data_IF_431562784494
#
_entry.id   IF_431562784494
#
_cell.length_a   1.000
_cell.length_b   1.000
_cell.length_c   1.000
_cell.angle_alpha   90.00
_cell.angle_beta   90.00
_cell.angle_gamma   90.00
#
_symmetry.space_group_name_H-M   'P 1'
#
loop_
_entity.id
_entity.type
_entity.pdbx_description
1 polymer ?
#
# COMPACT_ATOMS: atom_id res chain seq x y z
N UNK A 1 3.00 -12.85 -2.92
CA UNK A 1 1.84 -11.55 -3.09
C UNK A 1 2.61 -10.46 -4.10
N UNK A 2 2.08 -9.64 -4.41
CA UNK A 2 1.95 -8.62 -5.12
C UNK A 2 3.36 -7.81 -5.14
N UNK A 3 3.40 -8.00 -3.44
CA UNK A 3 4.61 -6.58 -3.21
C UNK A 3 6.26 -7.60 -3.64
N UNK A 4 5.46 -8.95 -3.32
CA UNK A 4 7.12 -9.47 -3.84
C UNK A 4 7.27 -9.49 -5.24
N UNK A 5 6.26 -9.18 -6.34
CA UNK A 5 6.88 -9.28 -7.72
C UNK A 5 7.16 -7.90 -7.99
N UNK A 6 6.29 -6.82 -7.24
CA UNK A 6 6.83 -5.46 -8.02
C UNK A 6 7.92 -5.29 -7.13
N UNK A 7 8.79 -5.39 -6.65
CA UNK A 7 9.73 -5.35 -5.14
C UNK A 7 9.67 -3.72 -4.69
N UNK A 8 8.32 -2.89 -4.19
CA UNK A 8 8.31 -1.92 -3.94
C UNK A 8 9.61 -1.25 -2.94
N UNK A 9 9.89 -0.01 -3.22
CA UNK A 9 10.66 0.56 -2.40
C UNK A 9 10.06 1.36 -0.84
N UNK A 10 9.12 2.25 -1.26
CA UNK A 10 8.11 2.88 -0.44
C UNK A 10 7.15 2.23 -0.25
N UNK A 11 6.35 1.91 0.50
CA UNK A 11 5.11 1.12 0.69
C UNK A 11 4.13 2.13 2.06
N UNK A 12 3.15 2.20 1.62
CA UNK A 12 2.04 3.08 2.49
C UNK A 12 1.33 2.12 2.46
N UNK A 13 0.87 1.59 4.21
CA UNK A 13 -0.44 0.79 4.58
C UNK A 13 -1.64 1.78 5.19
N UNK A 14 -2.47 2.28 4.74
CA UNK A 14 -3.70 2.76 5.26
C UNK A 14 -4.70 1.64 6.02
N UNK A 15 -4.78 1.49 7.06
CA UNK A 15 -5.47 0.22 7.91
C UNK A 15 -4.36 -0.96 8.27
N UNK A 16 -3.84 -1.04 9.62
CA UNK A 16 -3.09 -2.22 9.91
C UNK A 16 -4.34 -3.30 9.91
N UNK A 17 -3.53 -4.34 9.42
CA UNK A 17 -5.03 -5.50 9.61
C UNK A 17 -3.85 -6.48 9.40
N UNK A 18 -4.75 -7.44 8.71
CA UNK A 18 -4.53 -8.92 8.21
C UNK A 18 -2.98 -8.91 7.13
N UNK A 19 -2.75 -7.85 6.19
CA UNK A 19 -2.18 -7.69 5.31
C UNK A 19 -1.03 -7.11 5.37
N UNK A 20 -0.60 -6.79 6.43
CA UNK A 20 0.38 -5.92 6.91
C UNK A 20 1.66 -7.39 7.02
N UNK A 21 1.43 -8.07 7.87
CA UNK A 21 2.51 -9.14 7.88
C UNK A 21 3.17 -9.58 6.09
N UNK A 22 2.17 -9.62 5.47
CA UNK A 22 2.51 -10.34 3.76
C UNK A 22 3.24 -9.10 3.32
N UNK A 23 2.95 -7.72 3.51
CA UNK A 23 3.67 -6.15 3.23
C UNK A 23 5.28 -6.42 3.62
N UNK A 24 5.03 -6.69 5.13
CA UNK A 24 6.30 -6.71 5.52
C UNK A 24 7.57 -7.64 4.93
N UNK A 25 6.39 -8.99 5.13
CA UNK A 25 7.38 -10.22 5.00
C UNK A 25 7.85 -9.89 3.25
N UNK A 26 7.26 -9.58 2.53
CA UNK A 26 7.62 -9.27 0.70
C UNK A 26 8.90 -8.39 0.69
N UNK A 27 8.74 -6.88 1.53
CA UNK A 27 9.94 -6.64 2.01
C UNK A 27 11.14 -7.44 2.04
N UNK A 28 10.86 -7.71 3.21
CA UNK A 28 12.07 -8.20 3.67
C UNK A 28 12.89 -9.40 2.81
N UNK A 29 12.16 -10.17 2.42
CA UNK A 29 12.49 -11.27 0.75
C UNK A 29 12.70 -10.86 -0.32
N UNK A 30 12.22 -9.46 -0.90
CA UNK A 30 13.05 -8.69 -1.83
C UNK A 30 14.25 -8.11 -1.16
N UNK A 31 14.38 -7.51 -0.22
CA UNK A 31 16.01 -6.94 0.57
C UNK A 31 16.90 -8.39 0.35
N UNK A 32 16.59 -9.86 0.90
CA UNK A 32 17.21 -10.55 0.65
C UNK A 32 17.51 -11.04 -0.74
N UNK A 33 17.01 -11.12 -1.37
CA UNK A 33 16.94 -11.27 -2.87
C UNK A 33 17.86 -10.36 -3.49
N UNK A 34 17.79 -8.53 -3.14
CA UNK A 34 18.59 -7.64 -3.61
C UNK A 34 20.20 -7.99 -3.19
N UNK A 35 19.96 -8.26 -1.56
CA UNK A 35 21.40 -8.76 -1.40
C UNK A 35 22.51 -9.86 -1.62
N UNK A 36 21.76 -10.97 -2.28
CA UNK A 36 21.89 -12.33 -2.61
C UNK A 36 22.95 -12.19 -3.78
N UNK A 37 23.90 -11.78 -4.09
CA UNK A 37 24.81 -11.21 -5.24
C UNK A 37 24.56 -11.24 -7.05
N UNK A 38 23.08 -11.99 -6.99
CA UNK A 38 22.74 -12.52 -7.75
C UNK A 38 22.16 -11.42 -9.37
N UNK A 39 22.03 -10.11 -8.48
CA UNK A 39 22.10 -8.96 -9.46
C UNK A 39 23.05 -8.67 -10.33
N UNK A 40 23.11 -8.24 -11.44
CA UNK A 40 24.16 -7.44 -12.78
C UNK A 40 24.48 -6.44 -12.00
N UNK A 41 25.57 -5.84 -11.89
CA UNK A 41 26.28 -4.65 -11.29
C UNK A 41 25.72 -3.83 -12.01
N UNK A 42 25.20 -3.67 -13.21
CA UNK A 42 24.52 -2.62 -13.92
C UNK A 42 23.38 -1.89 -13.55
N UNK A 43 22.89 -3.19 -12.79
CA UNK A 43 21.57 -2.84 -11.63
C UNK A 43 21.52 -1.46 -10.77
N UNK A 44 22.89 -1.56 -10.25
CA UNK A 44 23.36 -1.25 -8.99
C UNK A 44 23.17 0.08 -8.99
N UNK A 45 23.82 0.66 -10.49
CA UNK A 45 24.96 1.81 -10.76
C UNK A 45 23.94 3.23 -10.06
N UNK A 46 22.82 3.13 -10.22
CA UNK A 46 21.91 4.19 -9.22
C UNK A 46 20.64 3.91 -7.94
N UNK A 47 20.93 2.77 -8.45
CA UNK A 47 19.35 2.18 -7.46
C UNK A 47 19.44 1.91 -5.97
N UNK A 48 19.40 2.07 -5.43
CA UNK A 48 19.23 1.96 -3.33
C UNK A 48 18.31 1.34 -3.12
N UNK A 49 18.19 -0.15 -2.77
CA UNK A 49 16.96 -0.36 -2.18
C UNK A 49 17.10 -0.61 -0.80
N UNK A 50 16.55 0.60 -0.14
CA UNK A 50 16.00 0.47 1.32
C UNK A 50 15.07 0.52 1.66
N UNK A 51 13.81 -0.52 1.53
CA UNK A 51 12.71 -0.95 1.53
C UNK A 51 11.37 -0.62 2.97
N UNK A 52 11.09 0.24 2.94
CA UNK A 52 10.30 0.99 3.99
C UNK A 52 8.62 0.64 3.99
N UNK A 53 8.09 -0.24 5.15
CA UNK A 53 6.53 -0.04 5.30
C UNK A 53 6.75 1.21 6.14
N UNK A 54 5.55 1.88 5.63
CA UNK A 54 4.96 3.28 6.26
C UNK A 54 3.47 2.87 6.62
N UNK A 55 3.05 2.56 8.16
CA UNK A 55 1.77 1.94 8.43
C UNK A 55 1.15 3.24 9.25
N UNK A 56 -0.32 3.57 8.26
CA UNK A 56 -1.20 4.60 9.29
C UNK A 56 -1.99 3.95 9.63
N UNK A 57 -2.53 3.82 11.07
CA UNK A 57 -3.71 3.52 11.89
C UNK A 57 -4.09 4.21 12.64
N UNK A 58 -5.68 4.60 13.27
CA UNK A 58 -5.83 5.31 14.00
C UNK A 58 -6.12 4.48 15.45
N UNK A 59 -5.63 3.37 15.63
CA UNK A 59 -5.82 2.39 16.90
C UNK A 59 -3.98 2.66 17.18
N UNK A 60 -3.76 3.23 18.83
CA UNK A 60 -2.75 3.13 19.38
C UNK A 60 -1.68 2.25 18.91
N UNK A 61 -0.51 2.80 19.09
CA UNK A 61 0.82 1.71 19.13
C UNK A 61 0.28 0.40 20.08
N UNK A 62 0.03 0.79 21.30
CA UNK A 62 -0.12 -0.11 22.36
C UNK A 62 -1.33 -1.01 22.35
N UNK A 63 -2.43 -0.73 21.46
CA UNK A 63 -3.88 -1.78 21.00
C UNK A 63 -2.82 -2.39 19.88
N UNK A 64 -2.49 -1.94 19.18
CA UNK A 64 -1.78 -2.81 17.51
C UNK A 64 -0.70 -3.35 17.88
N UNK A 65 -0.47 -3.19 19.24
CA UNK A 65 1.18 -4.04 19.45
C UNK A 65 0.22 -5.28 20.31
N UNK A 66 -0.83 -5.60 20.66
CA UNK A 66 -1.91 -6.63 21.62
C UNK A 66 -2.04 -7.62 20.33
N UNK A 67 -2.23 -7.39 19.14
CA UNK A 67 -3.01 -8.27 18.20
C UNK A 67 -1.66 -9.28 17.98
N UNK A 68 -2.52 -10.56 17.43
CA UNK A 68 -0.91 -11.38 17.29
C UNK A 68 0.06 -11.27 16.27
N UNK A 69 1.18 -11.31 16.61
CA UNK A 69 2.43 -10.99 15.90
C UNK A 69 2.33 -9.50 15.51
N UNK A 70 1.85 -8.61 16.14
CA UNK A 70 1.88 -7.18 15.74
C UNK A 70 2.69 -6.71 16.24
N UNK A 71 3.18 -6.72 17.36
CA UNK A 71 4.42 -6.70 18.24
C UNK A 71 5.63 -6.33 17.40
N UNK A 72 5.85 -7.55 16.60
CA UNK A 72 7.55 -8.61 16.29
C UNK A 72 7.06 -7.35 14.95
N UNK A 73 6.12 -7.07 14.42
CA UNK A 73 6.17 -6.48 12.91
C UNK A 73 6.78 -5.30 13.40
N UNK A 74 5.58 -4.09 13.81
CA UNK A 74 6.10 -3.13 14.50
C UNK A 74 7.42 -2.86 15.12
N UNK A 75 8.14 -3.86 15.35
CA UNK A 75 9.67 -3.38 16.25
C UNK A 75 10.48 -3.97 15.04
N UNK A 76 10.02 -4.04 13.67
CA UNK A 76 11.06 -4.29 12.58
C UNK A 76 11.44 -3.15 12.13
N UNK A 77 12.78 -2.86 11.62
CA UNK A 77 13.67 -1.86 10.96
C UNK A 77 13.36 -1.42 9.55
N UNK A 78 12.28 -1.98 9.23
CA UNK A 78 11.56 -1.81 7.58
C UNK A 78 10.35 -1.11 8.10
N UNK A 79 9.91 -0.95 9.19
CA UNK A 79 8.24 -0.61 9.56
C UNK A 79 8.78 0.55 10.25
N UNK A 80 7.45 1.45 9.61
CA UNK A 80 7.31 2.79 10.52
C UNK A 80 6.30 3.11 10.76
N UNK A 81 5.32 3.02 12.04
CA UNK A 81 4.02 3.59 12.47
C UNK A 81 3.61 4.78 12.76
N UNK A 82 2.86 5.29 12.24
CA UNK A 82 2.19 6.82 11.88
C UNK A 82 0.49 6.76 13.01
N UNK A 83 0.59 6.95 14.29
CA UNK A 83 -0.70 6.69 14.81
C UNK A 83 -1.97 8.08 14.40
N UNK A 84 -2.92 7.93 14.40
CA UNK A 84 -3.82 8.91 13.74
C UNK A 84 -4.77 8.41 12.60
N UNK A 85 -5.82 9.13 12.44
CA UNK A 85 -6.49 8.90 10.82
C UNK A 85 -5.60 9.68 9.87
N UNK A 86 -5.69 9.27 9.07
CA UNK A 86 -4.77 9.63 7.84
C UNK A 86 -4.65 10.90 6.96
N UNK A 87 -6.56 11.64 7.27
CA UNK A 87 -6.54 12.46 6.18
C UNK A 87 -6.02 13.84 6.72
N UNK A 88 -4.97 13.37 7.55
CA UNK A 88 -4.34 14.91 7.91
C UNK A 88 -2.73 14.40 8.01
N UNK A 89 -2.00 13.61 7.83
CA UNK A 89 -1.09 13.22 7.55
C UNK A 89 -0.13 13.46 5.89
N UNK A 90 -1.03 13.49 5.14
CA UNK A 90 -0.10 13.94 3.49
C UNK A 90 0.73 14.44 3.58
N UNK A 91 0.87 15.79 4.16
CA UNK A 91 2.09 16.63 4.17
C UNK A 91 3.12 15.77 5.05
N UNK A 92 2.92 15.02 6.17
CA UNK A 92 3.93 14.95 6.82
C UNK A 92 4.76 13.06 6.42
N UNK A 93 3.94 12.91 5.54
CA UNK A 93 4.36 11.92 4.90
C UNK A 93 5.04 12.23 3.61
N UNK A 94 4.85 13.36 2.89
CA UNK A 94 5.31 13.99 1.63
C UNK A 94 6.87 14.14 2.43
N UNK A 95 7.09 15.08 3.16
CA UNK A 95 7.97 15.62 3.57
C UNK A 95 8.84 14.80 4.64
N UNK A 96 8.90 13.67 4.97
CA UNK A 96 9.54 12.46 5.90
C UNK A 96 10.18 11.65 4.47
N UNK A 97 9.24 10.95 3.79
CA UNK A 97 8.91 9.75 3.00
C UNK A 97 9.27 10.33 1.39
N UNK A 98 8.78 11.15 0.89
CA UNK A 98 8.68 11.57 -0.58
C UNK A 98 7.55 10.80 -0.81
N UNK A 99 7.22 10.27 -1.97
CA UNK A 99 6.52 9.49 -2.86
C UNK A 99 6.43 8.19 -2.35
N UNK A 100 5.52 7.37 -2.74
CA UNK A 100 5.42 6.15 -2.20
C UNK A 100 4.86 4.85 -3.55
N UNK A 101 5.87 3.68 -4.18
CA UNK A 101 5.23 3.36 -5.00
C UNK A 101 4.74 2.39 -5.35
N UNK A 102 4.10 2.02 -3.65
CA UNK A 102 3.02 0.81 -3.41
C UNK A 102 2.00 1.46 -2.44
N UNK A 103 1.09 1.69 -2.67
CA UNK A 103 -0.09 2.20 -1.11
C UNK A 103 -1.18 1.33 -1.50
N UNK A 104 -1.42 0.44 -0.58
CA UNK A 104 -2.63 -0.27 0.48
C UNK A 104 -3.34 0.41 0.80
N UNK A 105 -4.33 0.47 0.88
CA UNK A 105 -5.67 1.20 1.32
C UNK A 105 -6.63 0.10 1.30
N UNK A 106 -7.21 0.14 3.24
CA UNK A 106 -8.08 -0.87 3.65
C UNK A 106 -8.44 -0.24 4.91
N UNK A 107 -9.00 1.08 4.87
CA UNK A 107 -9.84 1.62 6.16
C UNK A 107 -11.29 2.14 5.93
N UNK A 108 -11.77 2.24 6.84
CA UNK A 108 -13.57 3.02 6.48
C UNK A 108 -14.18 2.44 5.19
N UNK A 109 -14.94 3.45 5.12
CA UNK A 109 -15.96 2.93 4.02
C UNK A 109 -15.82 4.26 2.56
N UNK A 110 -16.85 3.80 2.05
CA UNK A 110 -17.35 4.80 0.62
C UNK A 110 -16.30 6.42 1.20
N UNK A 111 -16.72 7.41 2.03
CA UNK A 111 -15.81 8.53 2.56
C UNK A 111 -14.75 8.56 2.27
N UNK A 112 -14.18 7.44 3.43
CA UNK A 112 -13.01 7.43 3.32
C UNK A 112 -11.71 6.86 1.80
N UNK A 113 -12.19 6.23 1.26
CA UNK A 113 -11.91 6.36 -0.12
C UNK A 113 -12.35 7.57 -1.15
N UNK A 114 -13.02 7.83 -1.18
CA UNK A 114 -13.31 9.61 -1.71
C UNK A 114 -12.30 10.82 -1.05
N UNK A 115 -12.29 10.41 -0.25
CA UNK A 115 -11.30 11.53 0.98
C UNK A 115 -9.77 11.03 0.01
N UNK A 116 -9.38 9.74 0.82
CA UNK A 116 -8.01 8.98 -0.43
C UNK A 116 -8.08 9.51 -1.51
N UNK A 117 -8.49 9.44 -2.42
CA UNK A 117 -8.49 9.40 -3.90
C UNK A 117 -8.35 10.82 -4.24
N UNK A 118 -8.77 12.00 -3.74
CA UNK A 118 -8.68 13.33 -3.69
C UNK A 118 -7.60 13.79 -3.44
N UNK A 119 -7.01 13.67 -2.10
CA UNK A 119 -6.21 13.76 -1.47
C UNK A 119 -4.65 13.62 -1.39
N UNK A 120 -4.64 12.40 -1.92
CA UNK A 120 -3.42 11.11 -1.69
C UNK A 120 -3.35 10.60 -3.19
N UNK A 121 -3.74 10.65 -4.25
CA UNK A 121 -3.33 9.96 -5.45
C UNK A 121 -2.20 10.47 -5.81
N UNK A 122 -1.89 12.12 -5.56
CA UNK A 122 -0.39 12.11 -6.12
C UNK A 122 0.81 11.77 -5.26
N UNK A 123 0.00 11.32 -3.95
CA UNK A 123 1.81 11.10 -3.06
C UNK A 123 1.99 9.79 -3.43
N UNK A 124 1.01 9.15 -4.45
CA UNK A 124 1.62 7.41 -4.83
C UNK A 124 2.34 7.77 -6.47
N UNK A 125 2.99 7.11 -6.76
CA UNK A 125 3.79 6.89 -7.52
C UNK A 125 3.41 6.03 -9.14
N UNK A 126 3.27 4.73 -8.31
CA UNK A 126 3.46 3.84 -9.29
C UNK A 126 1.58 2.85 -9.35
N UNK A 127 1.37 2.09 -7.85
CA UNK A 127 0.43 1.24 -7.57
C UNK A 127 -0.55 1.43 -6.23
N UNK A 128 -1.58 1.70 -6.70
CA UNK A 128 -2.59 2.04 -5.85
C UNK A 128 -3.46 0.62 -5.45
N UNK A 129 -3.62 -0.30 -4.37
CA UNK A 129 -4.63 -1.39 -4.48
C UNK A 129 -5.59 -0.96 -3.27
N UNK A 130 -6.88 -0.82 -3.67
CA UNK A 130 -7.98 -0.86 -2.90
C UNK A 130 -8.72 -2.05 -2.50
N UNK A 131 -8.75 -2.78 -0.84
CA UNK A 131 -9.83 -3.20 -0.36
C UNK A 131 -11.00 -3.81 -0.67
N UNK A 132 -11.79 -4.43 -0.46
CA UNK A 132 -13.04 -4.45 -0.65
C UNK A 132 -14.22 -3.80 -2.04
N UNK A 133 -13.44 -3.81 -3.07
CA UNK A 133 -14.15 -3.04 -4.09
C UNK A 133 -15.67 -4.03 -4.73
N UNK A 134 -15.38 -5.28 -4.23
CA UNK A 134 -16.78 -5.95 -4.51
C UNK A 134 -17.35 -6.69 -3.79
N UNK A 135 -18.71 -7.08 -4.02
CA UNK A 135 -19.50 -7.62 -3.16
C UNK A 135 -20.47 -8.64 -3.50
N UNK A 136 -20.06 -10.16 -3.12
CA UNK A 136 -21.18 -11.06 -4.26
C UNK A 136 -20.62 -11.35 -5.43
N UNK A 137 -19.34 -10.86 -5.87
CA UNK A 137 -19.23 -11.20 -6.76
C UNK A 137 -19.73 -10.11 -8.03
N UNK A 138 -20.02 -8.87 -7.79
CA UNK A 138 -20.40 -7.96 -8.33
C UNK A 138 -19.80 -6.61 -7.70
N UNK A 139 -19.25 -5.03 -7.88
CA UNK A 139 -18.81 -4.29 -8.05
C UNK A 139 -19.73 -3.14 -6.81
N UNK A 140 -19.24 -2.86 -6.02
CA UNK A 140 -19.70 -2.09 -4.81
C UNK A 140 -19.41 -0.51 -5.18
N UNK A 141 -19.92 0.32 -4.07
CA UNK A 141 -20.59 1.76 -4.11
C UNK A 141 -18.72 2.07 -3.98
N UNK A 142 -17.74 1.49 -3.23
CA UNK A 142 -15.99 1.57 -3.12
C UNK A 142 -15.24 1.77 -4.48
N UNK A 143 -16.12 0.52 -5.35
CA UNK A 143 -15.65 0.81 -6.70
C UNK A 143 -15.87 1.68 -8.08
N UNK A 144 -17.20 2.15 -7.29
CA UNK A 144 -17.90 3.28 -8.09
C UNK A 144 -17.18 4.95 -8.02
N UNK A 145 -16.57 4.92 -6.83
CA UNK A 145 -15.89 5.57 -6.31
C UNK A 145 -14.53 5.90 -6.64
N UNK A 146 -13.91 4.70 -6.95
CA UNK A 146 -12.61 4.00 -7.22
C UNK A 146 -12.70 5.26 -9.20
N UNK A 147 -13.20 4.51 -10.01
CA UNK A 147 -13.61 4.78 -11.16
C UNK A 147 -14.08 6.23 -11.56
N UNK A 148 -15.06 6.98 -10.51
CA UNK A 148 -14.98 7.99 -10.57
C UNK A 148 -14.13 9.55 -10.44
N UNK A 149 -12.98 9.09 -9.61
CA UNK A 149 -11.95 9.69 -9.08
C UNK A 149 -10.38 9.24 -10.07
N UNK A 150 -10.56 8.45 -10.76
CA UNK A 150 -8.85 8.24 -11.60
C UNK A 150 -8.64 9.43 -12.07
N UNK A 151 -7.29 10.04 -11.99
CA UNK A 151 -6.77 11.11 -12.75
C UNK A 151 -5.20 10.39 -13.86
N UNK A 152 -5.10 10.95 -14.72
CA UNK A 152 -4.07 10.73 -15.61
C UNK A 152 -4.15 9.22 -16.40
N UNK A 153 -3.40 8.97 -17.17
CA UNK A 153 -2.74 7.85 -17.51
C UNK A 153 -3.27 6.70 -16.27
N UNK A 154 -3.81 5.49 -16.70
CA UNK A 154 -3.52 4.57 -15.72
C UNK A 154 -4.51 3.33 -16.22
N UNK A 155 -3.57 2.26 -15.76
CA UNK A 155 -4.66 0.75 -16.18
C UNK A 155 -5.09 0.27 -14.58
N UNK A 156 -6.40 -0.60 -14.92
CA UNK A 156 -6.99 -0.73 -13.71
C UNK A 156 -7.45 -2.24 -13.71
N UNK A 157 -7.26 -3.00 -12.49
CA UNK A 157 -7.13 -4.52 -12.58
C UNK A 157 -8.14 -4.53 -11.62
N UNK A 158 -8.64 -5.74 -11.89
CA UNK A 158 -10.02 -6.18 -10.44
C UNK A 158 -9.59 -7.61 -10.26
N UNK A 159 -9.55 -7.86 -8.89
CA UNK A 159 -9.09 -9.37 -8.43
C UNK A 159 -10.23 -9.66 -7.55
N UNK A 160 -11.08 -10.64 -8.46
CA UNK A 160 -12.27 -10.90 -7.32
C UNK A 160 -12.14 -12.23 -7.35
N UNK A 161 -11.90 -12.64 -5.59
CA UNK A 161 -11.87 -14.40 -5.17
C UNK A 161 -13.39 -14.78 -5.44
N UNK A 162 -13.64 -15.55 -6.22
CA UNK A 162 -14.72 -16.51 -6.64
C UNK A 162 -15.75 -17.13 -5.78
N UNK A 163 -15.31 -17.64 -4.09
CA UNK A 163 -15.70 -18.47 -3.25
C UNK A 163 -15.66 -17.54 -2.07
N UNK A 164 -15.60 -16.58 -1.89
CA UNK A 164 -16.06 -15.66 -0.39
C UNK A 164 -16.80 -15.06 -1.23
N UNK A 165 -18.13 -14.52 -0.29
CA UNK A 165 -19.27 -13.60 -0.18
C UNK A 165 -18.78 -12.44 0.23
N UNK A 166 -17.59 -12.65 1.32
CA UNK A 166 -17.17 -10.88 2.11
C UNK A 166 -15.98 -10.47 1.87
N UNK A 167 -15.18 -10.70 1.34
CA UNK A 167 -13.66 -10.51 1.47
C UNK A 167 -13.02 -11.50 0.29
N UNK A 168 -11.78 -10.25 0.00
CA UNK A 168 -11.12 -11.21 -1.39
C UNK A 168 -11.49 -10.16 -2.85
N UNK A 169 -11.61 -9.38 -2.63
CA UNK A 169 -11.40 -8.18 -3.80
C UNK A 169 -10.63 -7.06 -3.64
N UNK A 170 -9.97 -6.66 -4.92
CA UNK A 170 -8.98 -5.93 -5.15
C UNK A 170 -8.94 -5.46 -5.98
N UNK A 171 -8.86 -3.63 -5.85
CA UNK A 171 -8.98 -2.99 -7.32
C UNK A 171 -7.64 -2.43 -7.23
N UNK A 172 -7.01 -3.27 -8.15
CA UNK A 172 -5.46 -2.17 -8.56
C UNK A 172 -5.29 -1.77 -9.36
N UNK A 173 -5.05 0.09 -8.94
CA UNK A 173 -5.02 1.09 -9.87
C UNK A 173 -2.87 0.84 -10.39
N UNK A 174 -2.75 1.24 -11.46
CA UNK A 174 -1.39 1.22 -12.02
C UNK A 174 -1.49 2.42 -12.71
N UNK A 175 -0.47 3.79 -12.53
CA UNK A 175 -0.32 4.58 -13.23
C UNK A 175 1.16 4.91 -14.19
N UNK A 176 0.72 4.85 -15.37
CA UNK A 176 1.73 4.63 -16.31
C UNK A 176 2.34 5.88 -16.41
N UNK A 177 2.29 7.09 -16.08
CA UNK A 177 2.96 8.28 -16.08
C UNK A 177 3.09 9.05 -15.11
N UNK A 178 4.24 8.67 -14.33
CA UNK A 178 4.74 9.28 -13.36
C UNK A 178 5.97 10.27 -13.79
N UNK A 179 6.33 11.24 -13.94
CA UNK A 179 6.97 12.04 -13.90
C UNK A 179 7.69 12.59 -13.04
N UNK A 180 8.97 12.01 -12.13
CA UNK A 180 9.44 12.88 -11.11
C UNK A 180 10.37 14.39 -11.54
N UNK A 181 9.30 14.99 -11.66
CA UNK A 181 9.54 16.60 -11.60
C UNK A 181 10.49 16.91 -10.43
#
# INVERSE_FOLDING_TARGET
>A
SMAHMLRPNRVLEIGAGYTTPFLLQALVDNRRIFDDGNLQESYFDNYSFDPKLVIIDDMSLGELSKKPGMKDIISSKYVEFIEGRFEDKKNLLFDTYGYFDFVWFDCGGPKEYEVFLKNYWDLCSHYIFFHFTYRNGSPNKIHEIIKQNLKGDVEVFDIVEPHKRRQGSITMVKKNNFNNE
#
